data_IF_655535052348
#
_entry.id   IF_655535052348
#
_cell.length_a   1.000
_cell.length_b   1.000
_cell.length_c   1.000
_cell.angle_alpha   90.00
_cell.angle_beta   90.00
_cell.angle_gamma   90.00
#
_symmetry.space_group_name_H-M   'P 1'
#
loop_
_entity.id
_entity.type
_entity.pdbx_description
1 polymer ?
#
# COMPACT_ATOMS: atom_id res chain seq x y z
N UNK A 1 -18.73 63.95 -19.82
CA UNK A 1 -18.68 62.36 -19.72
C UNK A 1 -18.24 61.18 -20.06
N UNK A 2 -16.79 61.85 -20.15
CA UNK A 2 -15.74 60.69 -20.77
C UNK A 2 -14.89 60.11 -19.90
N UNK A 3 -15.31 59.13 -18.55
CA UNK A 3 -14.98 59.20 -17.39
C UNK A 3 -15.40 57.55 -17.28
N UNK A 4 -15.73 56.82 -18.10
CA UNK A 4 -16.25 56.02 -16.84
C UNK A 4 -16.54 53.83 -17.46
N UNK A 5 -15.40 54.42 -18.42
CA UNK A 5 -14.87 52.61 -18.91
C UNK A 5 -14.10 52.24 -19.03
N UNK A 6 -13.03 52.97 -19.17
CA UNK A 6 -11.92 51.69 -18.90
C UNK A 6 -11.71 50.98 -17.63
N UNK A 7 -12.34 50.15 -17.55
CA UNK A 7 -12.38 48.74 -16.97
C UNK A 7 -11.16 48.46 -18.22
N UNK A 8 -10.11 47.41 -17.25
CA UNK A 8 -9.04 46.91 -18.08
C UNK A 8 -9.49 45.39 -18.12
N UNK A 9 -10.07 45.10 -19.08
CA UNK A 9 -10.80 44.26 -20.14
C UNK A 9 -9.76 43.03 -20.03
N UNK A 10 -8.58 43.75 -20.34
CA UNK A 10 -7.58 42.99 -20.69
C UNK A 10 -7.12 42.17 -19.67
N UNK A 11 -6.63 42.73 -18.52
CA UNK A 11 -6.14 42.23 -17.16
C UNK A 11 -6.93 40.82 -16.87
N UNK A 12 -8.42 41.49 -16.80
CA UNK A 12 -9.26 40.24 -16.12
C UNK A 12 -9.41 39.50 -17.26
N UNK A 13 -9.64 39.17 -18.41
CA UNK A 13 -9.88 38.52 -19.33
C UNK A 13 -8.25 37.37 -19.00
N UNK A 14 -7.51 37.92 -19.14
CA UNK A 14 -5.86 37.43 -19.07
C UNK A 14 -5.63 36.51 -17.82
N UNK A 15 -6.56 37.21 -16.77
CA UNK A 15 -6.73 36.61 -15.04
C UNK A 15 -7.39 35.17 -15.63
N UNK A 16 -8.42 34.96 -15.93
CA UNK A 16 -9.44 34.32 -16.27
C UNK A 16 -8.92 33.45 -17.12
N UNK A 17 -8.52 33.52 -18.03
CA UNK A 17 -7.80 32.30 -19.28
C UNK A 17 -6.79 31.72 -18.46
N UNK A 18 -5.50 32.31 -17.68
CA UNK A 18 -4.54 31.99 -16.74
C UNK A 18 -5.02 30.87 -15.43
N UNK A 19 -6.31 31.26 -15.08
CA UNK A 19 -6.92 30.75 -14.14
C UNK A 19 -7.14 29.40 -14.70
N UNK A 20 -8.14 29.72 -15.93
CA UNK A 20 -8.78 27.94 -17.00
C UNK A 20 -7.42 27.45 -17.04
N UNK A 21 -6.45 27.75 -17.29
CA UNK A 21 -5.37 26.98 -17.78
C UNK A 21 -4.81 26.01 -16.83
N UNK A 22 -4.85 26.90 -15.48
CA UNK A 22 -4.12 26.16 -14.03
C UNK A 22 -5.38 25.50 -13.75
N UNK A 23 -6.70 25.53 -13.57
CA UNK A 23 -7.66 24.18 -13.80
C UNK A 23 -7.57 23.29 -14.43
N UNK A 24 -7.48 23.79 -15.79
CA UNK A 24 -7.64 22.86 -16.67
C UNK A 24 -6.03 21.42 -16.54
N UNK A 25 -5.55 22.18 -15.95
CA UNK A 25 -4.00 21.63 -15.74
C UNK A 25 -4.19 20.46 -14.72
N UNK A 26 -4.52 21.19 -14.09
CA UNK A 26 -4.77 20.64 -12.15
C UNK A 26 -6.00 19.47 -12.22
N UNK A 27 -6.53 19.33 -13.04
CA UNK A 27 -7.79 18.49 -13.94
C UNK A 27 -6.86 17.53 -14.08
N UNK A 28 -5.97 17.59 -15.20
CA UNK A 28 -5.40 16.43 -16.29
C UNK A 28 -3.91 15.71 -15.43
N UNK A 29 -3.81 16.72 -14.28
CA UNK A 29 -2.48 16.03 -13.51
C UNK A 29 -3.64 15.27 -12.16
N UNK A 30 -5.00 15.62 -11.86
CA UNK A 30 -5.67 14.50 -11.03
C UNK A 30 -5.98 12.84 -11.87
N UNK A 31 -6.43 13.59 -13.34
CA UNK A 31 -6.50 12.01 -14.04
C UNK A 31 -5.57 11.68 -14.18
N UNK A 32 -3.91 11.75 -14.60
CA UNK A 32 -2.93 11.08 -14.80
C UNK A 32 -2.87 10.78 -13.97
N UNK A 33 -2.65 10.93 -12.49
CA UNK A 33 -2.60 10.27 -10.96
C UNK A 33 -3.36 9.25 -10.59
N UNK A 34 -4.67 9.49 -11.15
CA UNK A 34 -6.04 8.18 -11.21
C UNK A 34 -5.62 7.15 -11.94
N UNK A 35 -5.35 7.19 -13.36
CA UNK A 35 -4.92 6.07 -14.32
C UNK A 35 -3.73 5.70 -14.05
N UNK A 36 -2.50 6.12 -13.07
CA UNK A 36 -1.44 5.52 -12.49
C UNK A 36 -1.83 5.33 -10.75
N UNK A 37 -2.29 5.38 -10.34
CA UNK A 37 -2.76 4.08 -9.20
C UNK A 37 -3.70 2.86 -9.50
N UNK A 38 -4.84 3.30 -10.69
CA UNK A 38 -5.19 2.00 -11.33
C UNK A 38 -4.02 1.16 -11.68
N UNK A 39 -3.05 1.38 -12.34
CA UNK A 39 -1.92 0.65 -13.49
C UNK A 39 -1.34 0.08 -12.13
N UNK A 40 -0.86 0.63 -10.98
CA UNK A 40 -0.33 0.41 -10.18
C UNK A 40 -0.91 -1.06 -9.25
N UNK A 41 -2.25 -0.83 -9.42
CA UNK A 41 -3.21 -1.87 -8.84
C UNK A 41 -3.27 -2.90 -9.29
N UNK A 42 -3.44 -2.80 -11.14
CA UNK A 42 -3.97 -3.76 -11.48
C UNK A 42 -2.39 -4.69 -12.19
N UNK A 43 -1.13 -4.05 -11.71
CA UNK A 43 0.05 -4.76 -11.46
C UNK A 43 0.32 -5.59 -10.40
N UNK A 44 0.16 -5.38 -9.11
CA UNK A 44 -0.26 -5.67 -8.26
C UNK A 44 -0.98 -6.85 -7.97
N UNK A 45 -2.20 -7.15 -9.13
CA UNK A 45 -3.17 -7.79 -8.81
C UNK A 45 -2.52 -8.97 -9.75
N UNK A 46 -2.14 -8.44 -10.44
CA UNK A 46 -1.45 -9.71 -11.70
C UNK A 46 0.14 -10.58 -11.01
N UNK A 47 0.67 -10.15 -10.35
CA UNK A 47 1.65 -10.85 -9.66
C UNK A 47 1.92 -11.11 -8.17
N UNK A 48 0.89 -10.56 -8.20
CA UNK A 48 0.88 -10.96 -6.16
C UNK A 48 1.34 -12.37 -5.66
N UNK A 49 0.46 -13.44 -6.94
CA UNK A 49 0.44 -14.69 -6.47
C UNK A 49 1.48 -15.39 -7.46
N UNK A 50 2.32 -14.40 -7.68
CA UNK A 50 3.71 -15.11 -8.80
C UNK A 50 4.89 -15.21 -7.97
N UNK A 51 5.48 -16.12 -7.25
CA UNK A 51 6.82 -16.09 -6.59
C UNK A 51 7.85 -15.50 -7.30
N UNK A 52 7.93 -15.49 -8.80
CA UNK A 52 9.22 -14.92 -9.60
C UNK A 52 8.99 -13.27 -9.49
N UNK A 53 7.96 -12.40 -8.82
CA UNK A 53 7.97 -10.99 -8.40
C UNK A 53 7.94 -11.21 -6.93
N UNK A 54 8.28 -12.29 -6.19
CA UNK A 54 8.52 -11.83 -4.93
C UNK A 54 9.74 -11.48 -4.40
N UNK A 55 10.00 -10.79 -3.53
CA UNK A 55 11.06 -10.29 -3.07
C UNK A 55 11.54 -11.60 -1.88
N UNK A 56 12.78 -11.72 -0.84
CA UNK A 56 13.14 -12.45 -0.08
C UNK A 56 12.26 -12.28 1.14
N UNK A 57 11.62 -10.78 1.45
CA UNK A 57 10.83 -10.87 1.98
C UNK A 57 9.14 -10.49 2.29
N UNK A 58 8.68 -11.23 0.94
CA UNK A 58 7.53 -11.60 0.66
C UNK A 58 6.75 -10.33 0.20
N UNK A 59 7.10 -9.43 -0.40
CA UNK A 59 7.02 -8.18 -0.90
C UNK A 59 6.57 -8.02 -2.50
N UNK A 60 5.74 -8.47 -2.96
CA UNK A 60 5.89 -7.71 -4.42
C UNK A 60 6.82 -7.07 -5.44
N UNK A 61 7.45 -7.32 -6.12
CA UNK A 61 8.52 -6.42 -6.83
C UNK A 61 8.12 -6.62 -8.21
N UNK A 62 8.24 -5.31 -9.26
CA UNK A 62 8.06 -4.69 -10.77
C UNK A 62 8.85 -4.11 -10.95
N UNK A 63 9.55 -4.13 -12.19
CA UNK A 63 10.43 -3.54 -12.86
C UNK A 63 9.68 -1.75 -12.97
N UNK A 64 11.05 -1.00 -13.14
CA UNK A 64 10.56 0.48 -13.06
C UNK A 64 10.19 0.21 -14.64
N UNK A 65 10.40 -0.40 -15.64
CA UNK A 65 10.80 0.04 -16.51
C UNK A 65 9.08 -0.26 -17.30
N UNK A 66 8.61 -1.32 -16.93
CA UNK A 66 7.17 -2.16 -16.61
C UNK A 66 6.04 -1.71 -16.42
N UNK A 67 6.53 -0.72 -15.40
CA UNK A 67 5.48 0.15 -14.70
C UNK A 67 5.16 1.51 -15.64
N UNK A 68 6.14 2.34 -16.24
CA UNK A 68 6.27 3.27 -16.55
C UNK A 68 6.09 2.75 -18.14
N UNK A 69 6.18 1.70 -18.56
CA UNK A 69 5.82 1.74 -20.04
C UNK A 69 3.88 1.50 -20.23
N UNK A 70 3.76 0.43 -19.66
CA UNK A 70 2.09 0.11 -19.06
C UNK A 70 1.46 1.66 -18.88
N UNK A 71 1.68 2.23 -18.09
CA UNK A 71 1.53 2.94 -17.52
C UNK A 71 1.67 4.78 -18.72
N UNK A 72 2.55 4.75 -19.27
CA UNK A 72 2.01 5.52 -20.73
C UNK A 72 1.72 4.85 -21.95
N UNK A 73 1.22 3.50 -21.65
CA UNK A 73 0.64 3.23 -23.21
C UNK A 73 -0.66 2.92 -22.59
N UNK A 74 -1.57 3.26 -21.28
CA UNK A 74 -2.81 3.55 -20.88
C UNK A 74 -3.45 5.25 -21.03
N UNK A 75 -1.92 5.95 -20.62
CA UNK A 75 -2.13 7.70 -20.47
C UNK A 75 -2.89 8.07 -22.17
N UNK A 76 -1.50 6.99 -23.52
CA UNK A 76 -1.74 8.06 -24.33
C UNK A 76 -2.55 7.13 -25.00
N UNK A 77 -3.90 6.74 -24.64
CA UNK A 77 -5.04 6.03 -25.27
C UNK A 77 -5.74 7.14 -24.59
N UNK A 78 -5.81 7.25 -23.30
CA UNK A 78 -6.99 8.20 -22.81
C UNK A 78 -7.00 9.54 -23.05
N UNK A 79 -5.65 9.62 -23.32
CA UNK A 79 -5.21 11.74 -23.29
C UNK A 79 -4.59 11.78 -24.13
N UNK A 80 -4.08 10.94 -25.56
CA UNK A 80 -3.21 10.96 -26.51
C UNK A 80 -1.79 11.51 -26.35
N UNK A 81 -1.25 11.41 -25.07
CA UNK A 81 0.06 11.79 -24.48
C UNK A 81 0.19 11.21 -23.56
N UNK A 82 1.88 11.14 -23.12
CA UNK A 82 1.96 9.77 -21.96
C UNK A 82 3.24 11.28 -21.03
N UNK A 83 3.59 10.94 -20.06
CA UNK A 83 4.38 11.87 -19.13
C UNK A 83 6.27 11.40 -19.35
N UNK A 84 6.62 12.39 -19.15
CA UNK A 84 8.23 12.03 -18.66
C UNK A 84 8.46 11.91 -17.61
N UNK A 85 9.80 10.47 -17.63
CA UNK A 85 9.96 9.64 -16.57
C UNK A 85 10.59 10.95 -15.13
N UNK A 86 10.19 11.86 -15.71
CA UNK A 86 10.77 13.60 -14.20
C UNK A 86 9.53 13.29 -13.97
N UNK A 87 7.84 13.53 -14.19
CA UNK A 87 6.71 14.04 -13.86
C UNK A 87 6.38 12.38 -13.24
N UNK A 88 6.61 11.02 -14.25
CA UNK A 88 6.24 10.23 -13.67
C UNK A 88 7.23 9.56 -12.59
N UNK A 89 8.17 10.10 -11.91
CA UNK A 89 8.82 9.75 -10.52
C UNK A 89 8.51 10.54 -9.50
N UNK A 90 7.80 11.99 -9.70
CA UNK A 90 7.03 12.55 -9.15
C UNK A 90 5.95 11.71 -8.65
N UNK A 91 5.03 11.63 -9.54
CA UNK A 91 3.77 10.47 -8.98
C UNK A 91 3.96 9.56 -8.40
N UNK A 92 4.46 8.27 -8.88
CA UNK A 92 5.51 7.38 -7.82
C UNK A 92 5.15 8.33 -6.02
N UNK A 93 6.03 9.20 -6.09
CA UNK A 93 6.34 9.63 -4.70
C UNK A 93 4.75 9.92 -3.89
N UNK A 94 3.85 10.38 -4.33
CA UNK A 94 2.80 10.54 -3.83
C UNK A 94 2.19 9.19 -3.90
N UNK A 95 2.51 8.18 -4.14
CA UNK A 95 1.92 6.88 -4.11
C UNK A 95 2.93 5.91 -2.46
N UNK A 96 3.94 6.78 -2.75
CA UNK A 96 4.77 5.84 -1.47
C UNK A 96 6.27 5.42 -1.51
N UNK A 97 6.37 5.45 -3.20
CA UNK A 97 7.37 4.41 -3.49
C UNK A 97 8.50 5.96 -3.37
N UNK A 98 9.53 5.41 -2.71
CA UNK A 98 10.37 6.55 -1.52
C UNK A 98 11.80 5.45 -2.55
N UNK A 99 12.74 6.45 -3.05
CA UNK A 99 14.27 6.01 -3.89
C UNK A 99 15.18 5.09 -2.92
N UNK A 100 15.19 5.28 -1.17
CA UNK A 100 15.72 4.23 -0.65
C UNK A 100 15.34 3.09 -0.36
N UNK A 101 14.01 2.92 -0.16
CA UNK A 101 13.47 1.61 0.64
C UNK A 101 12.76 0.96 -0.55
N UNK A 102 11.92 1.16 -1.47
CA UNK A 102 11.22 0.90 -2.61
C UNK A 102 11.86 0.94 -4.00
N UNK A 103 13.38 1.02 -4.05
CA UNK A 103 14.12 0.95 -5.63
C UNK A 103 15.19 0.82 -5.68
N UNK A 104 15.65 -0.98 -5.49
CA UNK A 104 16.34 -2.12 -5.57
C UNK A 104 16.73 -2.49 -6.98
N UNK A 105 17.94 -2.61 -7.25
CA UNK A 105 18.10 -3.59 -8.40
C UNK A 105 18.17 -4.82 -8.06
N UNK A 106 16.90 -5.72 -8.46
CA UNK A 106 16.58 -6.75 -8.02
C UNK A 106 16.57 -8.02 -9.74
N UNK A 107 16.38 -9.09 -9.45
CA UNK A 107 16.12 -10.33 -10.16
C UNK A 107 14.84 -10.14 -10.77
N UNK A 108 14.27 -9.77 -11.80
CA UNK A 108 12.86 -10.13 -12.43
C UNK A 108 13.04 -10.28 -13.70
N UNK A 109 11.82 -11.18 -14.03
CA UNK A 109 11.19 -12.07 -15.04
C UNK A 109 11.41 -10.94 -16.39
N UNK A 110 11.79 -10.81 -17.10
CA UNK A 110 11.26 -9.92 -18.70
C UNK A 110 10.43 -10.79 -19.37
N UNK A 111 9.18 -10.79 -20.22
CA UNK A 111 8.97 -11.39 -21.05
C UNK A 111 9.14 -11.47 -22.32
N UNK A 112 9.45 -12.81 -22.64
CA UNK A 112 10.43 -12.96 -23.79
C UNK A 112 11.79 -13.56 -23.63
N UNK A 113 12.36 -13.06 -22.20
CA UNK A 113 14.10 -13.95 -21.87
C UNK A 113 13.77 -15.09 -20.72
N UNK A 114 14.25 -15.75 -21.33
CA UNK A 114 14.56 -17.10 -20.32
C UNK A 114 15.20 -16.96 -19.17
N UNK A 115 15.88 -16.32 -18.77
CA UNK A 115 16.44 -15.89 -17.72
C UNK A 115 16.27 -14.81 -17.15
N UNK A 116 15.79 -14.52 -15.79
CA UNK A 116 15.75 -13.00 -14.93
C UNK A 116 16.68 -12.02 -15.59
N UNK A 117 16.61 -11.00 -15.39
CA UNK A 117 17.77 -9.74 -15.56
C UNK A 117 17.65 -8.82 -14.09
N UNK A 118 18.80 -8.43 -13.60
CA UNK A 118 19.16 -7.34 -12.89
C UNK A 118 18.54 -5.85 -13.26
N UNK A 119 17.36 -5.31 -12.58
CA UNK A 119 16.91 -4.43 -13.08
C UNK A 119 16.19 -3.55 -12.02
N UNK A 120 16.30 -1.75 -12.10
CA UNK A 120 15.46 -1.08 -10.87
C UNK A 120 13.95 -1.84 -10.93
N UNK A 121 13.77 -1.83 -9.91
CA UNK A 121 12.40 -2.44 -9.47
C UNK A 121 11.80 -1.52 -8.57
N UNK A 122 10.50 -1.26 -8.38
CA UNK A 122 9.60 -0.52 -7.50
C UNK A 122 8.66 -1.78 -6.49
N UNK A 123 9.22 -1.77 -5.28
CA UNK A 123 9.06 -2.56 -4.41
C UNK A 123 7.93 -2.26 -4.20
N UNK A 124 6.31 -2.90 -3.89
CA UNK A 124 5.14 -2.85 -3.04
C UNK A 124 4.63 -3.17 -2.37
N UNK A 125 5.61 -2.10 -0.85
CA UNK A 125 5.80 -2.08 0.67
C UNK A 125 4.49 -2.07 1.02
N UNK A 126 3.89 -2.56 2.43
CA UNK A 126 2.47 -2.19 2.34
C UNK A 126 2.07 -0.86 2.89
N UNK A 127 2.80 0.28 2.87
CA UNK A 127 2.93 2.06 2.91
C UNK A 127 2.29 2.02 1.34
N UNK A 128 2.90 1.75 0.33
CA UNK A 128 2.35 1.73 -0.98
C UNK A 128 1.11 1.38 -0.82
N UNK A 129 0.75 -0.04 -0.43
CA UNK A 129 -0.28 -0.68 -0.97
C UNK A 129 -1.66 -0.21 0.10
N UNK A 130 -1.08 0.45 0.88
CA UNK A 130 -1.78 1.54 2.12
C UNK A 130 -2.24 3.01 0.65
N UNK A 131 -1.40 3.16 0.26
CA UNK A 131 -1.77 4.73 -0.56
C UNK A 131 -2.44 4.24 -1.56
N UNK A 132 -2.48 3.02 -2.46
CA UNK A 132 -3.15 2.68 -3.28
C UNK A 132 -4.73 1.88 -3.06
N UNK A 133 -4.61 1.76 -1.94
CA UNK A 133 -6.28 1.16 -1.26
C UNK A 133 -6.29 0.24 -1.45
N UNK A 134 -4.94 -0.53 -1.85
CA UNK A 134 -5.21 -1.92 -2.11
C UNK A 134 -5.02 -2.51 -0.59
N UNK A 135 -5.79 -2.57 -0.01
CA UNK A 135 -6.04 -3.53 1.47
C UNK A 135 -5.66 -4.86 1.22
N UNK A 136 -4.61 -5.06 1.11
CA UNK A 136 -4.34 -6.65 1.82
C UNK A 136 -5.36 -6.50 3.00
N UNK A 137 -6.30 -7.81 2.70
CA UNK A 137 -7.25 -7.94 4.40
C UNK A 137 -6.04 -7.76 5.25
N UNK A 138 -6.03 -6.64 6.15
CA UNK A 138 -5.59 -6.58 7.77
C UNK A 138 -6.62 -7.30 8.30
N UNK A 139 -5.98 -8.44 8.63
CA UNK A 139 -6.86 -9.37 9.50
C UNK A 139 -7.95 -8.32 10.35
N UNK A 140 -9.42 -8.53 9.96
CA UNK A 140 -9.99 -7.37 10.89
C UNK A 140 -9.46 -7.81 12.47
N UNK A 141 -9.53 -6.90 13.41
CA UNK A 141 -9.41 -7.33 14.84
C UNK A 141 -10.56 -8.60 15.37
N UNK A 142 -11.34 -8.57 14.55
CA UNK A 142 -12.47 -9.23 14.35
C UNK A 142 -11.53 -10.58 14.08
N UNK A 143 -10.76 -10.94 13.01
CA UNK A 143 -10.32 -11.96 12.58
C UNK A 143 -9.04 -12.49 13.66
N UNK A 144 -8.24 -11.31 13.86
CA UNK A 144 -7.18 -11.96 15.07
C UNK A 144 -7.88 -12.20 15.85
N UNK A 145 -8.38 -12.09 16.84
CA UNK A 145 -9.37 -12.72 17.78
C UNK A 145 -9.79 -14.10 17.33
N UNK A 146 -10.72 -14.05 16.32
CA UNK A 146 -10.91 -15.63 16.07
C UNK A 146 -9.87 -16.75 15.81
N UNK A 147 -8.36 -15.67 15.63
CA UNK A 147 -7.28 -16.58 14.97
C UNK A 147 -7.00 -16.92 16.52
N UNK A 148 -6.92 -15.84 17.39
CA UNK A 148 -6.07 -16.21 18.80
C UNK A 148 -7.06 -16.86 19.67
N UNK A 149 -8.41 -16.83 19.55
CA UNK A 149 -9.44 -17.71 20.07
C UNK A 149 -8.93 -19.70 19.61
N UNK A 150 -9.32 -19.67 18.62
CA UNK A 150 -8.82 -21.32 17.94
C UNK A 150 -7.36 -21.51 18.44
N UNK A 151 -6.16 -20.82 18.57
CA UNK A 151 -5.15 -21.20 19.04
C UNK A 151 -5.11 -21.86 20.68
N UNK A 152 -5.68 -20.78 21.10
CA UNK A 152 -6.27 -20.84 23.01
C UNK A 152 -6.54 -22.20 23.13
N UNK A 153 -7.72 -22.31 22.63
CA UNK A 153 -8.53 -23.51 22.72
C UNK A 153 -7.56 -24.60 22.51
N UNK A 154 -6.75 -24.84 21.67
CA UNK A 154 -5.75 -25.97 20.64
C UNK A 154 -4.26 -26.47 21.58
N UNK A 155 -4.41 -25.15 22.41
CA UNK A 155 -2.85 -25.07 23.25
C UNK A 155 -3.32 -24.89 24.64
N UNK A 156 -4.32 -25.10 25.41
CA UNK A 156 -4.54 -25.01 26.57
C UNK A 156 -4.20 -26.36 27.41
N UNK A 157 -3.39 -26.32 28.53
CA UNK A 157 -3.21 -28.04 28.89
C UNK A 157 -4.75 -28.62 29.64
N UNK A 158 -4.23 -29.69 30.12
CA UNK A 158 -5.35 -29.92 31.36
C UNK A 158 -5.71 -29.55 32.31
N UNK A 159 -5.47 -28.22 32.96
CA UNK A 159 -5.70 -27.64 33.92
C UNK A 159 -6.14 -26.23 33.02
N UNK A 160 -6.27 -26.27 31.51
CA UNK A 160 -7.27 -25.32 31.25
C UNK A 160 -5.80 -23.80 31.40
N UNK A 161 -4.29 -24.23 31.43
CA UNK A 161 -3.74 -23.00 31.14
C UNK A 161 -2.77 -22.90 29.77
N UNK A 162 -2.48 -21.81 29.68
CA UNK A 162 -1.65 -21.35 28.30
C UNK A 162 -0.33 -21.23 28.65
N UNK A 163 0.88 -20.87 27.69
CA UNK A 163 1.80 -20.14 28.34
C UNK A 163 1.47 -18.87 27.37
N UNK A 164 2.16 -17.76 28.31
CA UNK A 164 2.00 -16.60 28.32
C UNK A 164 3.19 -16.19 26.96
N UNK A 165 4.14 -16.66 26.73
CA UNK A 165 5.32 -16.34 25.89
C UNK A 165 4.89 -16.91 24.68
N UNK A 166 4.48 -17.99 24.41
CA UNK A 166 3.91 -18.78 23.14
C UNK A 166 2.44 -18.17 23.00
N UNK A 167 1.95 -17.47 23.67
CA UNK A 167 0.33 -16.90 22.98
C UNK A 167 0.86 -15.76 22.29
N UNK A 168 2.11 -14.98 23.80
CA UNK A 168 2.44 -13.05 23.10
C UNK A 168 3.16 -14.09 22.02
N UNK A 169 4.10 -14.57 21.32
CA UNK A 169 4.28 -14.90 20.03
C UNK A 169 3.17 -15.10 18.68
N UNK A 170 2.24 -16.06 19.36
CA UNK A 170 1.30 -16.17 18.25
C UNK A 170 0.91 -14.96 17.80
N UNK A 171 0.42 -14.02 18.96
CA UNK A 171 -0.19 -12.63 18.69
C UNK A 171 0.58 -11.71 17.80
N UNK A 172 1.52 -12.13 18.19
CA UNK A 172 2.72 -11.03 17.55
C UNK A 172 2.98 -11.35 15.80
N UNK A 173 2.83 -12.79 15.73
CA UNK A 173 3.04 -13.32 14.20
C UNK A 173 1.88 -13.06 13.35
N UNK A 174 0.38 -12.39 14.05
CA UNK A 174 -0.93 -12.04 13.29
C UNK A 174 -1.35 -10.58 13.08
N UNK A 175 -0.64 -9.77 13.68
CA UNK A 175 -0.51 -7.93 14.21
C UNK A 175 0.54 -8.02 14.42
N UNK A 176 0.95 -6.18 13.36
CA UNK A 176 1.86 -5.21 13.81
C UNK A 176 1.25 -4.03 14.92
N UNK A 177 0.38 -4.74 15.56
CA UNK A 177 0.03 -3.92 16.81
C UNK A 177 1.04 -4.61 18.18
N UNK A 178 0.75 -3.69 19.18
CA UNK A 178 1.37 -4.51 20.27
C UNK A 178 0.67 -5.81 20.66
N UNK A 179 0.97 -6.92 20.84
CA UNK A 179 0.50 -8.20 21.15
C UNK A 179 -0.89 -7.49 22.65
N UNK A 180 0.30 -7.23 23.55
CA UNK A 180 -0.68 -7.02 24.74
C UNK A 180 -2.13 -6.33 24.64
N UNK A 181 -2.34 -5.55 23.73
CA UNK A 181 -3.51 -5.06 23.38
C UNK A 181 -4.60 -6.11 22.76
N UNK A 182 -4.40 -7.21 22.20
CA UNK A 182 -5.25 -8.16 21.89
C UNK A 182 -5.60 -8.70 23.15
N UNK A 183 -4.11 -9.09 23.27
CA UNK A 183 -4.55 -9.82 25.27
C UNK A 183 -4.84 -9.51 26.14
N UNK A 184 -5.47 -7.98 25.65
CA UNK A 184 -6.41 -7.36 27.03
C UNK A 184 -7.81 -7.46 26.68
N UNK A 185 -7.80 -7.25 25.20
CA UNK A 185 -9.27 -7.83 24.80
C UNK A 185 -9.67 -8.87 25.29
N UNK A 186 -9.02 -10.09 24.98
CA UNK A 186 -9.32 -11.86 25.27
C UNK A 186 -9.69 -11.55 26.95
N UNK A 187 -8.93 -10.90 27.66
CA UNK A 187 -8.99 -10.52 29.53
C UNK A 187 -10.47 -10.03 29.69
N UNK A 188 -10.54 -9.05 28.89
CA UNK A 188 -11.81 -8.27 29.21
C UNK A 188 -13.00 -9.04 28.44
N UNK A 189 -12.78 -9.79 27.29
CA UNK A 189 -13.95 -11.17 26.87
C UNK A 189 -14.09 -12.16 27.83
N UNK A 190 -13.19 -11.93 28.87
CA UNK A 190 -13.28 -13.45 29.64
C UNK A 190 -12.92 -14.55 29.49
N UNK A 191 -12.03 -14.77 28.27
CA UNK A 191 -11.10 -15.95 27.70
C UNK A 191 -10.10 -15.82 28.53
N UNK A 192 -9.56 -14.70 29.13
CA UNK A 192 -7.94 -15.60 29.50
C UNK A 192 -8.11 -14.59 31.16
N UNK A 193 -7.50 -15.25 31.72
CA UNK A 193 -7.67 -14.29 33.33
C UNK A 193 -5.68 -15.39 34.03
N UNK A 194 -5.83 -13.89 34.70
CA UNK A 194 -4.21 -14.35 35.78
C UNK A 194 -4.87 -15.34 36.95
N UNK A 195 -3.75 -16.46 36.83
CA UNK A 195 -3.63 -17.10 37.67
C UNK A 195 -2.59 -17.29 38.77
N UNK A 196 -2.04 -16.58 38.42
CA UNK A 196 -0.67 -16.04 39.85
C UNK A 196 0.68 -17.14 39.07
N UNK A 197 0.63 -17.80 38.21
CA UNK A 197 1.54 -18.08 38.38
C UNK A 197 2.62 -17.52 37.17
N UNK A 198 3.95 -17.58 37.44
CA UNK A 198 4.33 -17.20 36.49
C UNK A 198 4.74 -17.66 35.01
N UNK A 199 4.21 -16.82 33.96
CA UNK A 199 5.01 -17.24 32.23
C UNK A 199 3.39 -18.29 32.24
N UNK A 200 2.48 -17.93 33.33
CA UNK A 200 1.27 -18.86 32.44
C UNK A 200 0.23 -18.18 32.69
N UNK A 201 -0.99 -18.11 31.96
CA UNK A 201 -2.51 -17.64 32.12
C UNK A 201 -3.55 -18.63 31.39
N UNK A 202 -4.76 -18.34 32.32
CA UNK A 202 -5.71 -19.08 32.59
C UNK A 202 -6.21 -18.67 31.30
N UNK A 203 -7.13 -19.77 30.14
CA UNK A 203 -8.48 -19.81 29.16
C UNK A 203 -9.19 -20.55 29.67
N UNK A 204 -10.33 -20.01 28.87
CA UNK A 204 -11.88 -20.50 29.51
C UNK A 204 -12.40 -20.99 28.31
#
# INVERSE_FOLDING_TARGET
>A
LSNLVKVECDIDIVKTFTQKITEESERTELGFRGILKQVLVDLWNEKKDNKDYTTEDGFVKISNKEVYDKYNQVLKKEYGEGVSPVKFKEFMLEFGFTDALNRTKLKVPIPGDAEPKSRLCNVFTERVLRKLGVEEERQTLREILIKARDWILKNKDADSLIDLFSLTEYVASLTEEEPTKIINVLKNDGLLFDVGKPGKIGAK
#
